data_IF_677110637719
#
_entry.id   IF_677110637719
#
_cell.length_a   1.000
_cell.length_b   1.000
_cell.length_c   1.000
_cell.angle_alpha   90.00
_cell.angle_beta   90.00
_cell.angle_gamma   90.00
#
_symmetry.space_group_name_H-M   'P 1'
#
loop_
_entity.id
_entity.type
_entity.pdbx_description
1 polymer ?
#
# COMPACT_ATOMS: atom_id res chain seq x y z
N UNK A 1 18.22 -52.61 1.46
CA UNK A 1 18.15 -51.45 0.89
C UNK A 1 16.96 -50.49 1.60
N UNK A 2 17.51 -49.65 2.27
CA UNK A 2 16.27 -48.48 2.63
C UNK A 2 15.35 -48.54 2.15
N UNK A 3 14.17 -48.15 2.53
CA UNK A 3 12.88 -48.33 1.87
C UNK A 3 12.51 -46.70 2.19
N UNK A 4 12.66 -45.81 0.93
CA UNK A 4 11.88 -44.51 1.77
C UNK A 4 10.14 -44.27 1.20
N UNK A 5 9.51 -43.92 1.06
CA UNK A 5 8.15 -43.83 1.18
C UNK A 5 7.75 -42.12 1.36
N UNK A 6 7.32 -41.60 0.34
CA UNK A 6 7.16 -40.56 0.36
C UNK A 6 5.71 -39.92 0.10
N UNK A 7 5.24 -39.63 1.24
CA UNK A 7 3.53 -39.44 1.07
C UNK A 7 3.54 -37.62 0.56
N UNK A 8 2.88 -37.31 -0.06
CA UNK A 8 2.37 -36.16 -1.11
C UNK A 8 0.91 -35.58 -0.98
N UNK A 9 0.42 -34.95 -1.24
CA UNK A 9 -1.04 -34.14 -1.96
C UNK A 9 -0.92 -33.59 -3.12
N UNK A 10 -1.98 -33.94 -3.99
CA UNK A 10 -1.65 -33.47 -5.42
C UNK A 10 -2.90 -32.69 -5.07
N UNK A 11 -2.62 -31.47 -5.32
CA UNK A 11 -3.89 -30.04 -5.05
C UNK A 11 -3.56 -29.25 -7.06
N UNK A 12 -4.81 -28.57 -7.03
CA UNK A 12 -4.86 -27.40 -8.77
C UNK A 12 -4.37 -26.67 -8.09
N UNK A 13 -3.37 -26.63 -7.32
CA UNK A 13 -2.06 -25.07 -6.93
C UNK A 13 -2.95 -23.95 -6.32
N UNK A 14 -2.79 -22.49 -7.85
CA UNK A 14 -3.59 -21.65 -7.17
C UNK A 14 -4.89 -21.35 -7.55
N UNK A 15 -5.16 -22.24 -8.50
CA UNK A 15 -6.49 -22.44 -9.09
C UNK A 15 -7.88 -21.90 -8.51
N UNK A 16 -7.67 -22.47 -7.29
CA UNK A 16 -8.84 -22.55 -6.57
C UNK A 16 -8.76 -21.03 -5.55
N UNK A 17 -7.83 -20.45 -5.55
CA UNK A 17 -7.84 -19.15 -4.57
C UNK A 17 -8.72 -18.18 -5.51
N UNK A 18 -9.24 -17.38 -4.45
CA UNK A 18 -10.31 -16.29 -4.85
C UNK A 18 -11.88 -17.44 -4.74
N UNK A 19 -12.05 -18.43 -4.77
CA UNK A 19 -13.58 -19.12 -4.90
C UNK A 19 -14.05 -18.76 -3.57
N UNK A 20 -15.16 -18.22 -3.74
CA UNK A 20 -16.32 -17.26 -2.53
C UNK A 20 -17.42 -18.09 -2.97
N UNK A 21 -17.44 -19.04 -4.04
CA UNK A 21 -19.16 -19.74 -3.68
C UNK A 21 -19.16 -21.31 -3.48
N UNK A 22 -19.64 -21.78 -2.68
CA UNK A 22 -19.88 -22.92 -2.18
C UNK A 22 -20.99 -23.96 -2.68
N UNK A 23 -21.31 -24.77 -2.86
CA UNK A 23 -23.06 -25.56 -2.91
C UNK A 23 -22.33 -26.99 -2.35
N UNK A 24 -23.70 -27.48 -2.06
CA UNK A 24 -23.82 -28.39 -1.06
C UNK A 24 -23.71 -29.53 -2.17
N UNK A 25 -23.15 -30.51 -2.22
CA UNK A 25 -23.28 -31.92 -3.00
C UNK A 25 -23.41 -33.45 -2.20
N UNK A 26 -24.91 -32.85 -1.52
CA UNK A 26 -25.43 -34.36 -0.53
C UNK A 26 -25.57 -33.14 0.42
N UNK A 27 -26.63 -34.05 1.39
CA UNK A 27 -27.32 -33.79 2.61
C UNK A 27 -25.90 -34.04 3.76
N UNK A 28 -26.78 -32.81 4.78
CA UNK A 28 -25.65 -33.30 5.64
C UNK A 28 -26.57 -33.48 7.19
N UNK A 29 -25.65 -34.75 7.81
CA UNK A 29 -27.28 -35.52 8.63
C UNK A 29 -28.27 -35.60 8.43
N UNK A 30 -28.64 -35.98 7.06
CA UNK A 30 -30.01 -36.25 6.69
C UNK A 30 -30.31 -35.19 6.08
N UNK A 31 -30.16 -33.74 6.16
CA UNK A 31 -31.01 -32.58 5.58
C UNK A 31 -30.52 -32.07 4.42
N UNK A 32 -31.31 -31.47 3.66
CA UNK A 32 -31.01 -31.03 1.97
C UNK A 32 -31.22 -29.58 2.11
N UNK A 33 -31.63 -29.08 2.66
CA UNK A 33 -32.12 -27.86 2.92
C UNK A 33 -30.83 -26.59 3.45
N UNK A 34 -29.65 -27.25 3.96
CA UNK A 34 -28.58 -26.51 4.53
C UNK A 34 -28.48 -25.37 4.05
N UNK A 35 -27.99 -24.01 4.37
CA UNK A 35 -27.92 -22.72 4.18
C UNK A 35 -26.01 -22.76 4.19
N UNK A 36 -24.81 -22.82 2.97
CA UNK A 36 -23.77 -22.24 3.14
C UNK A 36 -23.63 -20.73 3.39
N UNK A 37 -22.97 -20.46 4.30
CA UNK A 37 -22.11 -19.30 4.42
C UNK A 37 -20.61 -19.12 4.10
N UNK A 38 -20.81 -18.50 2.91
CA UNK A 38 -18.32 -18.21 2.83
C UNK A 38 -18.28 -17.36 4.04
N UNK A 39 -17.17 -17.79 4.65
CA UNK A 39 -16.63 -16.88 6.01
C UNK A 39 -15.32 -16.13 5.37
N UNK A 40 -14.83 -16.74 4.15
CA UNK A 40 -14.09 -16.23 3.52
C UNK A 40 -13.55 -16.92 2.26
N UNK A 41 -12.83 -16.07 0.75
CA UNK A 41 -12.46 -17.30 0.37
C UNK A 41 -11.69 -18.33 0.23
N UNK A 42 -11.53 -19.11 -0.72
CA UNK A 42 -10.16 -19.68 -0.51
C UNK A 42 -9.54 -19.39 -0.39
N UNK A 43 -7.80 -19.49 -0.25
CA UNK A 43 -6.56 -19.21 -0.30
C UNK A 43 -5.49 -20.06 0.33
N UNK A 44 -4.50 -19.98 0.20
CA UNK A 44 -3.01 -21.05 0.43
C UNK A 44 -3.01 -21.79 -0.66
N UNK A 45 -3.50 -22.25 -1.96
CA UNK A 45 -3.15 -22.38 -3.03
C UNK A 45 -1.68 -21.47 -3.97
N UNK A 46 -0.54 -22.09 -3.87
CA UNK A 46 0.12 -21.62 -4.89
C UNK A 46 1.33 -22.11 -5.87
N UNK A 47 1.57 -22.36 -6.71
CA UNK A 47 2.51 -22.73 -7.38
C UNK A 47 3.61 -23.46 -7.41
N UNK A 48 4.47 -24.18 -8.00
CA UNK A 48 5.57 -24.96 -7.81
C UNK A 48 6.55 -24.06 -7.53
N UNK A 49 7.84 -23.45 -6.67
CA UNK A 49 8.86 -22.89 -7.00
C UNK A 49 9.80 -22.71 -8.27
N UNK A 50 9.68 -22.06 -8.63
CA UNK A 50 11.03 -21.83 -9.60
C UNK A 50 12.34 -22.06 -9.20
N UNK A 51 13.02 -22.67 -9.89
CA UNK A 51 14.76 -23.07 -9.75
C UNK A 51 15.33 -21.38 -8.87
N UNK A 52 14.83 -20.58 -9.52
CA UNK A 52 15.59 -19.13 -9.36
C UNK A 52 15.44 -19.07 -7.51
N UNK A 53 13.87 -19.40 -7.32
CA UNK A 53 13.39 -19.31 -5.53
C UNK A 53 14.31 -20.45 -4.85
N UNK A 54 14.07 -21.35 -5.57
CA UNK A 54 14.84 -22.59 -5.11
C UNK A 54 16.20 -22.07 -4.36
N UNK A 55 17.03 -21.62 -5.34
CA UNK A 55 18.01 -21.92 -5.56
C UNK A 55 18.77 -20.32 -4.41
N UNK A 56 17.86 -19.01 -3.70
CA UNK A 56 17.57 -18.32 -3.66
C UNK A 56 17.90 -18.50 -1.58
N UNK A 57 16.22 -19.62 -1.90
CA UNK A 57 16.28 -20.22 -0.73
C UNK A 57 16.36 -20.64 0.29
N UNK A 58 16.96 -21.67 -0.46
CA UNK A 58 17.57 -23.30 0.17
C UNK A 58 18.78 -22.63 0.63
N UNK A 59 19.90 -21.77 0.98
CA UNK A 59 21.09 -21.24 1.75
C UNK A 59 20.32 -20.55 2.63
N UNK A 60 19.60 -19.72 3.09
CA UNK A 60 18.67 -19.27 4.06
C UNK A 60 17.44 -20.25 4.90
N UNK A 61 17.20 -21.51 4.67
CA UNK A 61 16.86 -22.73 4.76
C UNK A 61 17.73 -22.97 5.50
N UNK A 62 18.73 -23.41 5.11
CA UNK A 62 19.71 -24.39 5.66
C UNK A 62 20.57 -23.44 7.18
N UNK A 63 20.79 -22.23 6.94
CA UNK A 63 21.29 -21.86 7.61
C UNK A 63 20.12 -21.52 8.86
N UNK A 64 19.23 -21.18 8.59
CA UNK A 64 18.06 -21.22 9.81
C UNK A 64 18.19 -22.23 11.13
N UNK A 65 18.18 -23.67 10.17
CA UNK A 65 18.69 -24.52 11.51
C UNK A 65 17.14 -24.84 12.09
N UNK A 66 16.09 -25.11 11.68
CA UNK A 66 14.65 -25.23 12.37
C UNK A 66 14.23 -24.13 13.27
N UNK A 67 15.31 -22.62 13.42
CA UNK A 67 14.67 -22.32 14.59
C UNK A 67 14.82 -21.02 14.11
N UNK A 68 14.15 -19.87 14.24
CA UNK A 68 13.93 -18.35 14.53
C UNK A 68 14.70 -17.29 15.13
N UNK A 69 15.75 -16.73 14.71
CA UNK A 69 16.53 -15.70 15.64
C UNK A 69 16.45 -14.55 15.18
N UNK A 70 16.92 -14.40 13.66
CA UNK A 70 16.63 -13.13 13.11
C UNK A 70 15.38 -13.06 12.54
N UNK A 71 15.51 -11.57 11.79
CA UNK A 71 14.01 -11.18 10.56
C UNK A 71 13.91 -12.12 9.57
N UNK A 72 15.16 -12.07 9.50
CA UNK A 72 15.09 -12.85 8.03
C UNK A 72 14.86 -14.30 8.21
N UNK A 73 15.50 -14.95 9.23
CA UNK A 73 14.63 -16.51 9.81
C UNK A 73 12.72 -16.68 9.95
N UNK A 74 12.72 -15.64 9.85
CA UNK A 74 10.96 -15.08 10.60
C UNK A 74 10.28 -15.11 8.90
N UNK A 75 10.97 -14.34 7.73
CA UNK A 75 10.39 -14.18 6.22
C UNK A 75 10.86 -15.57 6.22
N UNK A 76 12.02 -16.22 5.92
CA UNK A 76 11.84 -17.48 5.19
C UNK A 76 11.28 -18.48 5.52
N UNK A 77 10.71 -18.69 7.07
CA UNK A 77 9.93 -19.68 7.36
C UNK A 77 8.63 -19.44 7.27
N UNK A 78 8.05 -17.89 6.77
CA UNK A 78 6.88 -17.76 6.79
C UNK A 78 5.94 -17.79 5.26
N UNK A 79 7.32 -17.68 4.59
CA UNK A 79 7.49 -18.46 3.03
C UNK A 79 7.14 -19.60 2.52
N UNK A 80 7.73 -20.07 3.99
CA UNK A 80 7.85 -22.08 3.68
C UNK A 80 6.11 -22.40 4.59
N UNK A 81 5.70 -21.84 4.91
CA UNK A 81 4.53 -22.04 5.80
C UNK A 81 3.47 -21.59 5.34
N UNK A 82 3.29 -20.37 4.23
CA UNK A 82 2.29 -19.62 3.51
C UNK A 82 3.30 -19.20 2.24
N UNK A 83 3.06 -20.39 1.60
CA UNK A 83 3.66 -20.33 -0.05
C UNK A 83 2.68 -19.52 -1.06
N UNK A 84 1.70 -19.00 -0.51
CA UNK A 84 0.90 -17.69 -1.30
C UNK A 84 1.62 -16.60 -1.19
N UNK A 85 2.62 -16.36 -0.27
CA UNK A 85 3.10 -15.28 0.32
C UNK A 85 3.71 -14.17 -1.05
N UNK A 86 3.33 -13.44 -1.92
CA UNK A 86 4.12 -12.84 -2.66
C UNK A 86 5.49 -12.01 -2.06
N UNK A 87 5.50 -11.25 -0.78
CA UNK A 87 6.62 -10.87 0.14
C UNK A 87 6.39 -10.95 1.35
N UNK A 88 7.08 -10.62 2.13
CA UNK A 88 7.25 -10.88 3.83
C UNK A 88 8.10 -9.73 4.41
N UNK A 89 8.12 -9.20 5.35
CA UNK A 89 8.72 -8.29 5.94
C UNK A 89 8.57 -8.56 7.26
N UNK A 90 9.81 -8.79 7.96
CA UNK A 90 9.70 -9.08 9.29
C UNK A 90 10.83 -7.68 10.29
N UNK A 91 10.39 -7.35 11.64
CA UNK A 91 11.25 -6.22 12.10
C UNK A 91 10.69 -6.73 13.49
N UNK A 92 12.13 -6.10 14.60
CA UNK A 92 11.80 -6.16 16.17
C UNK A 92 10.75 -4.99 16.88
N UNK A 93 10.06 -5.66 17.45
CA UNK A 93 8.58 -5.16 17.98
C UNK A 93 9.51 -3.26 18.51
N UNK A 94 11.16 -3.39 19.20
CA UNK A 94 11.75 -2.05 18.63
C UNK A 94 12.11 -0.86 18.59
N UNK A 95 12.19 -1.63 16.97
CA UNK A 95 12.10 -0.62 15.82
C UNK A 95 10.24 -0.07 14.94
N UNK A 96 9.56 -0.02 16.13
CA UNK A 96 8.08 0.60 15.81
C UNK A 96 8.32 2.41 16.61
N UNK A 97 7.42 2.81 16.15
CA UNK A 97 7.14 4.49 16.84
C UNK A 97 6.80 4.22 18.25
N UNK A 98 5.98 3.35 18.61
CA UNK A 98 5.92 2.91 20.42
C UNK A 98 6.66 1.70 20.29
N UNK A 99 7.97 1.61 20.92
CA UNK A 99 9.37 0.37 21.20
C UNK A 99 7.85 -0.54 21.76
N UNK A 100 8.19 -1.82 21.45
CA UNK A 100 7.17 -3.17 22.51
C UNK A 100 8.46 -4.14 22.37
N UNK A 101 9.09 -4.50 23.46
CA UNK A 101 10.32 -5.42 23.38
C UNK A 101 9.70 -7.12 23.45
N UNK A 102 10.68 -7.55 22.99
CA UNK A 102 10.03 -9.17 22.94
C UNK A 102 8.83 -10.29 22.13
N UNK A 103 8.74 -8.68 20.84
CA UNK A 103 7.86 -9.35 19.53
C UNK A 103 8.40 -8.94 18.47
N UNK A 104 8.67 -10.09 17.57
CA UNK A 104 8.83 -9.70 16.21
C UNK A 104 7.71 -9.66 15.38
N UNK A 105 7.37 -8.36 14.55
CA UNK A 105 6.27 -8.40 13.62
C UNK A 105 6.50 -8.47 12.66
N UNK A 106 5.47 -9.14 11.71
CA UNK A 106 5.47 -10.09 10.11
C UNK A 106 4.59 -9.32 10.25
N UNK A 107 4.71 -8.59 8.94
CA UNK A 107 3.98 -8.57 7.76
C UNK A 107 4.26 -9.47 6.58
N UNK A 108 3.05 -9.89 5.63
CA UNK A 108 2.51 -10.62 4.76
C UNK A 108 1.16 -10.09 3.88
N UNK A 109 2.35 -9.49 2.40
CA UNK A 109 2.06 -9.40 1.33
C UNK A 109 1.26 -10.62 0.62
N UNK A 110 0.26 -11.20 0.38
CA UNK A 110 -0.67 -12.32 -0.24
C UNK A 110 -0.32 -11.93 -1.74
N UNK A 111 -0.08 -13.34 -2.52
CA UNK A 111 -0.38 -12.86 -3.88
C UNK A 111 -1.52 -12.69 -4.56
N UNK A 112 -2.65 -13.10 -3.85
CA UNK A 112 -4.06 -12.54 -4.31
C UNK A 112 -4.57 -12.06 -2.49
N UNK A 113 -5.74 -11.03 -2.91
CA UNK A 113 -6.07 -10.29 -1.80
C UNK A 113 -5.24 -9.08 -1.24
N UNK A 114 -5.92 -8.37 -0.22
CA UNK A 114 -5.34 -7.24 0.40
C UNK A 114 -4.87 -7.50 1.79
N UNK A 115 -5.62 -8.53 2.49
CA UNK A 115 -5.26 -8.60 3.83
C UNK A 115 -5.28 -10.47 3.87
N UNK A 116 -4.49 -10.93 4.92
CA UNK A 116 -4.83 -11.97 5.35
C UNK A 116 -6.12 -12.37 6.42
N UNK A 117 -6.91 -13.19 6.54
CA UNK A 117 -7.92 -13.40 7.51
C UNK A 117 -7.42 -13.90 9.08
N UNK A 118 -7.32 -13.42 10.09
CA UNK A 118 -7.63 -13.71 11.34
C UNK A 118 -7.52 -15.21 11.77
N UNK A 119 -8.22 -15.92 11.10
CA UNK A 119 -7.68 -17.38 11.00
C UNK A 119 -6.41 -17.74 10.28
N UNK A 120 -6.28 -17.59 9.60
CA UNK A 120 -5.07 -17.98 8.64
C UNK A 120 -3.77 -17.29 9.20
N UNK A 121 -3.67 -15.56 9.77
CA UNK A 121 -2.60 -14.93 10.93
C UNK A 121 -2.80 -16.01 12.08
N UNK A 122 -3.60 -16.56 12.68
CA UNK A 122 -3.06 -17.50 13.67
C UNK A 122 -2.97 -18.60 13.41
N UNK A 123 -2.92 -19.51 12.57
CA UNK A 123 -2.87 -20.47 11.98
C UNK A 123 -0.72 -20.68 11.81
N UNK A 124 -0.49 -19.55 11.20
CA UNK A 124 0.83 -19.31 11.06
C UNK A 124 1.61 -19.49 12.05
N UNK A 125 0.75 -18.27 13.37
CA UNK A 125 1.68 -18.08 14.38
C UNK A 125 1.86 -19.19 15.12
N UNK A 126 0.81 -19.88 14.97
CA UNK A 126 0.54 -21.18 16.16
C UNK A 126 2.37 -22.54 15.50
N UNK A 127 2.10 -22.13 14.09
CA UNK A 127 3.03 -23.08 13.28
C UNK A 127 4.52 -22.10 13.21
N UNK A 128 4.74 -20.76 13.97
CA UNK A 128 5.65 -20.10 13.94
C UNK A 128 6.23 -20.76 15.34
N UNK A 129 5.01 -20.62 16.17
CA UNK A 129 6.18 -21.10 17.71
C UNK A 129 6.58 -21.89 17.98
N UNK A 130 6.64 -22.97 17.18
CA UNK A 130 7.48 -24.15 17.28
C UNK A 130 8.74 -24.22 16.50
N UNK A 131 9.00 -22.94 16.46
CA UNK A 131 10.62 -22.68 15.82
C UNK A 131 10.96 -21.36 16.63
N UNK A 132 10.24 -20.76 17.30
CA UNK A 132 10.81 -19.09 18.13
C UNK A 132 11.38 -19.37 19.09
N UNK A 133 12.31 -18.63 19.72
CA UNK A 133 13.32 -18.44 20.95
C UNK A 133 12.06 -18.13 21.61
N UNK A 134 12.11 -18.68 23.35
CA UNK A 134 11.70 -18.96 24.48
C UNK A 134 10.95 -17.81 24.84
N UNK A 135 11.67 -16.37 24.81
CA UNK A 135 11.55 -14.95 24.72
C UNK A 135 10.49 -14.39 23.49
N UNK A 136 10.58 -14.32 22.70
CA UNK A 136 10.05 -13.68 21.31
C UNK A 136 8.60 -14.27 20.98
N UNK A 137 7.70 -13.15 20.93
CA UNK A 137 6.77 -13.47 20.36
C UNK A 137 6.68 -13.04 18.81
N UNK A 138 6.10 -13.95 18.02
CA UNK A 138 5.49 -13.43 16.79
C UNK A 138 4.32 -12.79 16.77
N UNK A 139 4.12 -11.55 15.59
CA UNK A 139 2.98 -10.77 15.81
C UNK A 139 2.62 -10.61 14.48
N UNK A 140 1.61 -11.15 13.54
CA UNK A 140 1.22 -10.91 12.33
C UNK A 140 0.33 -9.60 12.01
N UNK A 141 1.27 -8.26 11.05
CA UNK A 141 0.01 -7.10 11.58
C UNK A 141 -0.21 -7.35 9.87
N UNK A 142 -1.24 -6.35 9.43
CA UNK A 142 -1.45 -5.90 8.11
C UNK A 142 -0.57 -5.33 7.15
N UNK A 143 -0.41 -5.01 5.97
CA UNK A 143 0.57 -4.45 5.10
C UNK A 143 -0.32 -2.70 5.29
N UNK A 144 0.61 -1.91 5.23
CA UNK A 144 0.22 -0.85 5.04
C UNK A 144 0.79 -0.13 3.58
N UNK A 145 -0.50 0.16 3.17
CA UNK A 145 -0.86 0.41 1.60
C UNK A 145 -0.21 2.40 1.61
N UNK A 146 1.15 2.49 1.04
CA UNK A 146 1.02 4.03 0.34
C UNK A 146 0.81 4.42 -0.97
N UNK A 147 -0.32 5.04 -1.28
CA UNK A 147 -0.28 5.15 -2.38
C UNK A 147 0.32 6.32 -3.09
N UNK A 148 0.68 6.42 -4.70
CA UNK A 148 1.64 7.33 -5.40
C UNK A 148 1.19 7.75 -6.50
N UNK A 149 0.81 8.93 -6.62
CA UNK A 149 -0.36 9.27 -7.74
C UNK A 149 0.66 10.65 -8.37
N UNK A 150 0.64 10.30 -9.85
CA UNK A 150 1.61 10.67 -10.74
C UNK A 150 0.72 11.45 -11.82
N UNK A 151 1.71 12.73 -11.88
CA UNK A 151 1.08 13.45 -12.87
C UNK A 151 1.99 13.90 -13.96
N UNK A 152 1.81 13.19 -15.17
CA UNK A 152 3.35 13.06 -16.42
C UNK A 152 2.87 13.85 -17.46
N UNK A 153 3.22 15.25 -17.94
CA UNK A 153 2.83 16.00 -19.25
C UNK A 153 4.53 15.29 -20.00
N UNK A 154 3.77 14.45 -21.02
CA UNK A 154 4.71 13.83 -22.23
C UNK A 154 4.41 14.38 -23.55
N UNK A 155 5.27 14.97 -24.16
CA UNK A 155 5.46 15.55 -25.41
C UNK A 155 6.43 14.12 -26.80
N UNK A 156 5.84 14.19 -27.63
CA UNK A 156 5.42 13.14 -28.72
C UNK A 156 5.93 13.77 -30.18
N UNK A 157 6.86 13.29 -30.82
CA UNK A 157 6.89 13.69 -32.17
C UNK A 157 5.74 12.90 -33.14
N UNK A 158 4.82 13.49 -33.71
CA UNK A 158 4.23 12.86 -34.96
C UNK A 158 4.64 12.53 -35.82
N UNK A 159 5.71 12.56 -36.58
CA UNK A 159 6.12 12.20 -37.84
C UNK A 159 7.43 11.21 -37.30
N UNK A 160 7.93 10.70 -36.26
CA UNK A 160 8.69 9.90 -35.80
C UNK A 160 7.63 9.02 -35.53
N UNK A 161 6.61 8.63 -35.59
CA UNK A 161 5.70 7.41 -35.11
C UNK A 161 3.98 7.16 -35.35
N UNK A 162 3.77 6.10 -35.90
CA UNK A 162 2.51 6.28 -36.56
C UNK A 162 1.53 5.77 -35.63
N UNK A 163 2.05 5.85 -33.91
CA UNK A 163 0.64 5.53 -33.10
C UNK A 163 0.18 6.90 -32.62
N UNK A 164 -1.10 7.17 -32.23
CA UNK A 164 -2.02 8.55 -31.85
C UNK A 164 -1.32 8.45 -30.32
N UNK A 165 -1.66 9.58 -29.83
CA UNK A 165 -1.41 10.33 -28.68
C UNK A 165 -2.14 9.38 -27.51
N UNK A 166 -3.59 8.80 -27.97
CA UNK A 166 -4.51 7.94 -26.97
C UNK A 166 -3.40 6.67 -26.62
N UNK A 167 -2.89 5.73 -27.95
CA UNK A 167 -2.27 4.88 -28.36
C UNK A 167 -0.96 4.89 -27.35
N UNK A 168 0.00 6.40 -26.94
CA UNK A 168 0.84 5.95 -26.74
C UNK A 168 1.01 6.26 -24.88
N UNK A 169 -0.66 6.76 -24.51
CA UNK A 169 -1.14 6.98 -23.28
C UNK A 169 -1.16 5.64 -22.93
N UNK A 170 -2.14 4.74 -23.45
CA UNK A 170 -2.55 3.43 -22.99
C UNK A 170 -1.13 2.52 -22.96
N UNK A 171 -0.25 2.67 -23.64
CA UNK A 171 1.05 1.42 -23.82
C UNK A 171 2.05 2.54 -22.41
N UNK A 172 1.87 3.61 -22.35
CA UNK A 172 2.60 4.33 -21.25
C UNK A 172 1.75 3.35 -19.75
N UNK A 173 0.87 3.86 -19.63
CA UNK A 173 -0.28 3.33 -18.51
C UNK A 173 0.48 1.97 -17.68
N UNK A 174 0.32 1.23 -19.23
CA UNK A 174 0.19 -0.54 -18.95
C UNK A 174 2.09 -0.12 -18.64
N UNK A 175 2.74 0.28 -18.98
CA UNK A 175 4.05 0.09 -18.75
C UNK A 175 4.84 0.56 -17.62
N UNK A 176 3.96 1.90 -16.90
CA UNK A 176 3.94 1.89 -15.07
C UNK A 176 2.88 0.71 -14.79
N UNK A 177 2.18 0.58 -14.90
CA UNK A 177 1.35 -0.74 -14.32
C UNK A 177 2.04 -2.37 -13.42
N UNK A 178 2.69 -2.52 -15.10
CA UNK A 178 3.53 -3.78 -14.90
C UNK A 178 4.30 -3.60 -14.11
N UNK A 179 5.42 -1.97 -13.84
CA UNK A 179 6.44 -1.55 -12.61
C UNK A 179 6.28 -1.40 -11.86
N UNK A 180 4.54 -1.32 -11.00
CA UNK A 180 3.90 -1.15 -10.34
C UNK A 180 3.71 -2.64 -9.57
N UNK A 181 3.20 -3.78 -10.39
CA UNK A 181 2.59 -5.17 -9.99
C UNK A 181 4.27 -5.67 -9.69
N UNK A 182 5.42 -5.98 -10.71
CA UNK A 182 6.47 -6.25 -10.53
C UNK A 182 7.52 -5.94 -9.76
N UNK A 183 7.69 -4.40 -9.53
CA UNK A 183 8.93 -3.91 -7.97
C UNK A 183 8.30 -3.42 -7.35
N UNK A 184 6.82 -2.55 -7.21
CA UNK A 184 6.71 -1.72 -6.03
C UNK A 184 5.73 -2.40 -5.03
N UNK A 185 5.06 -3.93 -5.58
CA UNK A 185 3.82 -4.03 -4.76
C UNK A 185 4.95 -5.31 -4.17
N UNK A 186 6.11 -5.15 -3.46
CA UNK A 186 6.84 -5.69 -2.17
C UNK A 186 7.03 -5.04 -1.34
N UNK A 187 7.94 -5.30 0.05
CA UNK A 187 8.03 -4.84 1.23
C UNK A 187 9.43 -3.78 1.09
N UNK A 188 10.38 -4.20 0.19
CA UNK A 188 11.51 -3.99 -0.38
C UNK A 188 11.45 -2.64 -2.00
N UNK A 189 10.11 -2.72 -2.76
CA UNK A 189 9.87 -2.47 -3.66
C UNK A 189 10.20 -1.07 -3.63
N UNK A 190 11.52 -0.23 -3.60
CA UNK A 190 11.33 1.08 -3.82
C UNK A 190 10.94 1.99 -5.32
N UNK A 191 10.53 3.43 -4.69
CA UNK A 191 10.27 4.04 -6.32
C UNK A 191 11.21 4.91 -6.16
N UNK A 192 11.82 5.15 -7.67
CA UNK A 192 12.61 5.55 -7.89
C UNK A 192 12.19 6.34 -9.13
N UNK A 193 12.03 7.70 -9.20
CA UNK A 193 11.18 8.83 -10.22
C UNK A 193 12.01 8.67 -11.49
N UNK A 194 13.40 8.53 -11.63
CA UNK A 194 13.89 8.12 -12.49
C UNK A 194 14.04 7.37 -13.43
N UNK A 195 13.69 5.80 -12.56
CA UNK A 195 13.09 4.63 -13.35
C UNK A 195 12.01 5.38 -13.83
N UNK A 196 11.12 5.62 -13.49
CA UNK A 196 9.54 5.69 -13.59
C UNK A 196 9.68 6.77 -15.07
N UNK A 197 10.42 7.92 -14.88
CA UNK A 197 10.40 8.67 -15.92
C UNK A 197 10.98 7.69 -17.47
N UNK A 198 12.64 7.46 -17.03
CA UNK A 198 12.82 6.21 -18.35
C UNK A 198 12.13 5.58 -18.42
N UNK A 199 11.04 4.79 -18.02
CA UNK A 199 10.73 3.82 -18.43
C UNK A 199 9.04 3.85 -19.38
N UNK A 200 8.93 5.80 -18.72
CA UNK A 200 7.59 6.24 -20.12
C UNK A 200 8.58 6.75 -20.97
N UNK A 201 9.97 7.15 -21.11
CA UNK A 201 10.89 7.63 -22.31
C UNK A 201 11.30 6.40 -23.24
N UNK A 202 10.82 5.20 -22.26
CA UNK A 202 11.68 3.76 -23.59
C UNK A 202 10.42 3.13 -24.04
N UNK A 203 9.11 3.70 -23.59
CA UNK A 203 7.70 3.34 -24.31
C UNK A 203 8.16 3.35 -25.96
N UNK A 204 8.59 4.57 -26.51
CA UNK A 204 8.16 4.96 -27.85
C UNK A 204 9.48 5.58 -28.15
N UNK A 205 10.23 5.63 -29.35
CA UNK A 205 11.02 6.53 -29.65
C UNK A 205 11.05 7.62 -29.85
N UNK A 206 9.47 8.17 -30.16
CA UNK A 206 9.04 9.60 -30.74
C UNK A 206 8.82 10.33 -29.26
N UNK A 207 8.94 9.90 -28.61
CA UNK A 207 8.99 10.09 -27.10
C UNK A 207 9.89 11.78 -26.62
N UNK A 208 10.04 12.68 -26.39
CA UNK A 208 10.74 13.83 -26.52
C UNK A 208 11.52 14.52 -25.39
N UNK A 209 10.08 14.33 -24.24
CA UNK A 209 10.20 14.84 -23.13
C UNK A 209 8.82 14.35 -22.36
N UNK A 210 9.21 14.34 -21.08
CA UNK A 210 8.80 13.71 -19.81
C UNK A 210 8.70 14.38 -18.45
N UNK A 211 7.73 15.65 -18.17
CA UNK A 211 7.71 15.84 -17.09
C UNK A 211 6.82 15.29 -15.95
N UNK A 212 7.34 14.77 -15.24
CA UNK A 212 6.32 14.22 -14.11
C UNK A 212 6.78 14.51 -12.62
N UNK A 213 5.92 15.24 -12.04
CA UNK A 213 5.44 15.16 -10.85
C UNK A 213 4.44 13.87 -9.89
N UNK A 214 4.95 14.07 -8.53
CA UNK A 214 4.20 13.02 -7.72
C UNK A 214 3.67 13.70 -6.38
N UNK A 215 2.41 13.34 -6.11
CA UNK A 215 1.78 13.49 -4.46
C UNK A 215 1.88 11.61 -4.26
N UNK A 216 1.90 11.68 -2.68
CA UNK A 216 1.86 10.77 -1.89
C UNK A 216 0.91 10.56 -1.06
N UNK A 217 -0.41 9.64 -1.10
CA UNK A 217 -1.76 9.26 0.14
C UNK A 217 -1.15 8.44 0.86
N UNK A 218 -1.98 8.45 1.85
CA UNK A 218 -2.43 7.27 2.75
C UNK A 218 -4.01 7.81 2.98
N UNK A 219 -4.69 6.56 3.91
CA UNK A 219 -5.84 6.61 4.10
C UNK A 219 -6.37 6.65 5.34
N UNK A 220 -6.97 6.23 6.76
CA UNK A 220 -7.39 6.24 7.51
C UNK A 220 -8.92 6.37 7.84
N UNK A 221 -9.19 5.21 8.68
CA UNK A 221 -10.98 4.76 9.13
C UNK A 221 -11.37 5.47 10.48
N UNK A 222 -11.62 7.13 10.19
CA UNK A 222 -12.48 7.79 11.58
C UNK A 222 -13.37 6.62 12.35
N UNK A 223 -13.28 6.68 13.56
CA UNK A 223 -13.80 6.28 14.42
C UNK A 223 -15.09 7.16 14.33
N UNK A 224 -16.61 7.27 14.05
CA UNK A 224 -17.23 8.00 13.38
C UNK A 224 -18.02 8.19 15.12
N UNK A 225 -18.30 9.29 15.48
CA UNK A 225 -19.01 10.45 16.88
C UNK A 225 -17.84 10.09 18.01
N UNK A 226 -16.62 9.64 18.12
CA UNK A 226 -15.69 9.53 19.20
C UNK A 226 -14.43 10.68 18.25
N UNK A 227 -14.55 11.38 19.60
CA UNK A 227 -12.84 12.32 19.64
C UNK A 227 -11.88 11.31 19.67
N UNK A 228 -11.15 10.68 18.91
CA UNK A 228 -10.08 10.09 18.23
C UNK A 228 -9.24 10.52 17.71
N UNK A 229 -7.80 10.24 18.32
CA UNK A 229 -6.45 10.77 17.87
C UNK A 229 -6.05 9.95 17.24
N UNK A 230 -5.38 10.23 15.67
CA UNK A 230 -4.84 9.79 14.84
C UNK A 230 -3.31 10.57 14.19
N UNK A 231 -2.39 9.45 13.98
CA UNK A 231 -1.02 9.49 13.51
C UNK A 231 -0.98 8.50 12.74
N UNK A 232 -0.77 9.45 11.56
CA UNK A 232 -0.52 8.71 10.32
C UNK A 232 1.03 8.69 9.70
N UNK A 233 1.74 7.85 9.16
CA UNK A 233 2.88 8.14 9.03
C UNK A 233 3.79 7.65 7.58
N UNK A 234 4.02 8.65 7.26
CA UNK A 234 3.95 8.69 6.03
C UNK A 234 5.85 8.24 5.59
N UNK A 235 6.73 8.10 6.53
CA UNK A 235 7.97 7.53 6.80
C UNK A 235 8.75 8.20 5.69
N UNK A 236 8.54 9.01 4.78
CA UNK A 236 9.33 9.80 3.94
C UNK A 236 9.15 11.55 4.48
N UNK A 237 10.38 11.82 4.40
CA UNK A 237 10.09 13.76 4.01
C UNK A 237 8.65 14.61 3.03
N UNK A 238 8.50 15.25 4.07
CA UNK A 238 7.14 15.82 3.40
C UNK A 238 7.60 17.42 2.89
N UNK A 239 7.33 17.82 1.66
CA UNK A 239 7.95 18.96 0.87
C UNK A 239 7.69 20.29 1.72
N UNK A 240 8.85 21.01 2.65
CA UNK A 240 8.76 22.28 3.08
C UNK A 240 9.68 22.92 3.11
N UNK A 241 10.24 23.70 2.32
CA UNK A 241 11.84 24.05 1.94
C UNK A 241 11.74 25.27 2.76
N UNK A 242 10.93 25.87 3.63
CA UNK A 242 10.90 27.09 4.64
C UNK A 242 9.47 27.05 5.15
N UNK A 243 9.51 27.62 6.19
CA UNK A 243 8.73 28.07 7.47
C UNK A 243 7.33 28.89 6.76
N UNK A 244 5.83 28.44 6.73
CA UNK A 244 5.20 28.92 6.66
C UNK A 244 4.66 29.04 4.58
N UNK A 245 5.55 27.76 4.16
CA UNK A 245 5.50 27.20 2.72
C UNK A 245 4.05 26.67 2.60
N UNK A 246 3.60 27.44 1.46
CA UNK A 246 2.02 27.34 1.08
C UNK A 246 1.13 27.97 1.82
N UNK A 247 1.40 28.43 3.06
CA UNK A 247 0.47 28.72 4.17
C UNK A 247 -0.85 28.96 3.19
N UNK A 248 -0.88 30.55 2.89
CA UNK A 248 -1.89 31.39 2.10
C UNK A 248 -2.60 30.48 0.89
N UNK A 249 -1.94 29.31 0.40
CA UNK A 249 -3.02 27.95 -0.73
C UNK A 249 -3.54 27.28 -0.01
N UNK A 250 -2.96 26.69 0.84
CA UNK A 250 -3.48 25.64 1.74
C UNK A 250 -2.50 24.92 2.08
N UNK A 251 -1.20 24.77 1.82
CA UNK A 251 -0.30 23.87 2.09
C UNK A 251 0.20 23.12 1.19
N UNK A 252 1.01 21.81 1.74
CA UNK A 252 1.77 21.15 1.45
C UNK A 252 0.34 19.49 1.16
N UNK A 253 -0.33 19.49 2.87
CA UNK A 253 -1.44 18.45 2.69
C UNK A 253 -2.50 18.45 2.66
N UNK A 254 -3.11 17.92 2.26
CA UNK A 254 -4.44 17.75 1.92
C UNK A 254 -5.50 16.87 2.66
N UNK A 255 -6.77 16.99 2.90
CA UNK A 255 -7.46 15.71 3.15
C UNK A 255 -8.66 15.77 2.27
N UNK A 256 -9.62 14.45 2.15
CA UNK A 256 -10.39 14.02 1.50
C UNK A 256 -12.09 15.14 2.67
N UNK A 257 -12.93 15.45 1.98
CA UNK A 257 -13.78 16.14 2.75
C UNK A 257 -14.63 14.95 4.15
N UNK A 258 -15.06 15.46 5.52
CA UNK A 258 -15.93 15.00 6.07
C UNK A 258 -17.09 16.11 7.05
N UNK A 259 -17.63 15.47 7.72
CA UNK A 259 -18.54 15.89 8.41
C UNK A 259 -18.66 16.22 9.94
N UNK A 260 -18.55 17.05 10.65
CA UNK A 260 -18.38 17.04 12.25
C UNK A 260 -20.27 16.85 12.78
N UNK A 261 -20.14 16.30 13.95
CA UNK A 261 -21.52 15.95 14.60
C UNK A 261 -21.88 17.56 14.66
N UNK A 262 -23.64 17.71 14.68
CA UNK A 262 -24.08 19.35 14.72
C UNK A 262 -23.96 19.82 13.23
N UNK A 263 -23.06 19.59 12.90
CA UNK A 263 -22.99 20.72 11.88
C UNK A 263 -22.64 19.78 10.33
N UNK A 264 -23.58 20.48 9.13
CA UNK A 264 -24.22 20.32 8.29
C UNK A 264 -22.38 20.28 6.40
N UNK A 265 -21.65 21.34 7.09
CA UNK A 265 -20.21 21.93 6.36
C UNK A 265 -19.32 20.43 6.35
N UNK A 266 -18.81 20.79 5.35
CA UNK A 266 -17.79 20.01 4.67
C UNK A 266 -16.58 20.29 5.26
N UNK A 267 -15.54 19.99 6.02
CA UNK A 267 -14.62 19.95 6.14
C UNK A 267 -13.64 19.38 5.56
N UNK A 268 -12.43 19.57 5.84
CA UNK A 268 -11.12 19.65 5.32
C UNK A 268 -9.86 19.90 6.65
N UNK A 269 -8.68 19.03 6.35
CA UNK A 269 -7.52 19.56 6.94
C UNK A 269 -6.52 20.15 5.97
N UNK A 270 -5.60 20.86 6.52
CA UNK A 270 -4.25 21.25 5.73
C UNK A 270 -3.11 21.45 6.69
N UNK A 271 -2.11 22.01 6.42
CA UNK A 271 -1.29 22.40 6.96
C UNK A 271 -0.61 24.04 7.12
N UNK A 272 -0.22 24.47 7.76
CA UNK A 272 0.30 26.16 7.97
C UNK A 272 1.68 26.13 7.75
N UNK A 273 2.29 24.99 7.09
CA UNK A 273 3.95 25.58 6.56
C UNK A 273 5.15 25.67 8.22
N UNK A 274 4.20 25.65 9.21
CA UNK A 274 5.16 25.70 10.39
C UNK A 274 5.14 25.23 12.02
N UNK A 275 4.35 23.37 10.90
CA UNK A 275 4.31 22.59 11.36
C UNK A 275 3.14 22.42 12.67
N UNK A 276 1.74 22.99 12.01
CA UNK A 276 0.40 22.98 12.58
C UNK A 276 -0.34 22.26 11.39
N UNK A 277 -1.29 21.28 11.61
CA UNK A 277 -2.23 20.92 10.56
C UNK A 277 -3.76 21.78 11.49
N UNK A 278 -4.28 22.54 10.42
CA UNK A 278 -5.61 23.36 10.66
C UNK A 278 -6.79 22.48 9.89
N UNK A 279 -7.80 23.10 10.91
CA UNK A 279 -9.45 22.58 10.12
C UNK A 279 -10.07 23.54 9.20
N UNK A 280 -10.29 23.49 8.03
CA UNK A 280 -11.12 24.74 7.36
C UNK A 280 -12.56 23.94 6.81
N UNK A 281 -13.34 24.85 6.29
CA UNK A 281 -14.61 24.34 5.18
C UNK A 281 -14.60 25.75 4.32
N UNK A 282 -15.14 25.46 3.31
CA UNK A 282 -15.42 26.35 2.21
C UNK A 282 -16.22 27.56 2.16
N UNK A 283 -16.21 28.43 1.97
CA UNK A 283 -17.64 29.39 1.71
C UNK A 283 -17.37 30.49 0.18
N UNK A 284 -17.97 29.73 -0.51
CA UNK A 284 -17.82 29.96 -2.06
C UNK A 284 -16.04 28.86 -2.59
N UNK A 285 -15.00 29.91 -2.90
CA UNK A 285 -13.94 29.32 -3.02
C UNK A 285 -12.96 30.36 -2.33
N UNK A 286 -12.98 30.18 -0.99
CA UNK A 286 -12.70 30.85 0.19
C UNK A 286 -12.49 29.66 1.22
N UNK A 287 -11.15 29.28 1.67
CA UNK A 287 -11.12 28.77 2.87
C UNK A 287 -11.35 29.75 4.40
N UNK A 288 -12.62 29.04 5.27
CA UNK A 288 -12.84 29.66 6.72
C UNK A 288 -12.07 28.48 7.57
N UNK A 289 -11.10 29.11 8.71
CA UNK A 289 -10.28 28.10 9.13
C UNK A 289 -11.24 28.56 10.93
N UNK A 290 -11.62 27.14 11.48
CA UNK A 290 -12.52 27.15 12.38
C UNK A 290 -11.52 26.41 13.46
N UNK A 291 -9.87 25.86 13.35
CA UNK A 291 -9.34 25.64 14.30
C UNK A 291 -7.96 25.48 13.22
N UNK A 292 -6.69 26.55 14.23
CA UNK A 292 -5.36 26.17 13.32
C UNK A 292 -4.21 25.44 13.65
N UNK A 293 -5.09 24.70 15.12
CA UNK A 293 -4.16 23.56 15.83
C UNK A 293 -5.07 22.51 16.23
N UNK A 294 -5.57 22.30 15.37
CA UNK A 294 -6.39 20.64 14.98
C UNK A 294 -5.54 19.29 15.20
N UNK A 295 -3.31 19.68 15.02
CA UNK A 295 -2.69 18.60 15.21
C UNK A 295 -1.44 19.58 14.50
N UNK A 296 -0.33 18.49 14.49
CA UNK A 296 0.73 18.82 14.27
C UNK A 296 1.37 17.79 12.99
N UNK A 297 2.30 18.55 12.59
CA UNK A 297 3.07 17.56 11.53
C UNK A 297 4.10 17.78 11.51
N UNK A 298 5.22 16.63 11.10
CA UNK A 298 6.76 16.79 11.27
C UNK A 298 7.06 16.70 10.00
N UNK A 299 7.75 17.64 9.09
CA UNK A 299 7.75 16.97 8.15
C UNK A 299 9.18 16.87 7.80
N UNK A 300 10.36 16.73 8.33
CA UNK A 300 11.34 15.92 8.39
C UNK A 300 10.94 14.21 8.49
N UNK A 301 10.63 13.94 9.30
CA UNK A 301 9.93 12.54 9.41
C UNK A 301 8.75 11.90 8.66
N UNK A 302 8.00 12.54 8.16
CA UNK A 302 6.58 12.78 7.54
C UNK A 302 5.31 11.46 8.06
N UNK A 303 5.28 12.05 9.45
CA UNK A 303 4.23 12.12 10.89
C UNK A 303 3.62 13.02 10.58
N UNK A 304 2.06 12.57 10.73
CA UNK A 304 1.22 13.66 10.76
C UNK A 304 0.17 13.48 12.10
N UNK A 305 -0.25 13.97 13.10
CA UNK A 305 -1.10 13.93 14.23
C UNK A 305 -2.40 14.54 14.01
N UNK A 306 -3.43 13.97 14.28
CA UNK A 306 -4.24 14.94 14.40
C UNK A 306 -5.22 14.48 15.54
N UNK A 307 -5.44 15.86 16.09
CA UNK A 307 -5.49 15.77 17.91
C UNK A 307 -6.91 15.78 18.24
N UNK A 308 -7.82 15.26 19.00
CA UNK A 308 -9.15 15.40 19.17
C UNK A 308 -10.45 14.92 18.49
N UNK A 309 -10.27 14.40 17.28
CA UNK A 309 -10.98 14.75 15.44
C UNK A 309 -12.65 14.45 16.41
N UNK A 310 -13.39 14.80 15.96
CA UNK A 310 -14.23 13.92 16.30
C UNK A 310 -15.29 13.90 14.65
N UNK A 311 -15.48 12.84 13.84
CA UNK A 311 -15.75 12.48 12.55
C UNK A 311 -17.70 12.07 12.74
N UNK A 312 -18.49 12.67 12.16
CA UNK A 312 -19.77 12.17 11.96
C UNK A 312 -20.30 11.41 10.89
N UNK A 313 -19.50 11.81 9.90
CA UNK A 313 -19.67 11.34 8.52
C UNK A 313 -18.52 11.57 7.58
N UNK A 314 -17.92 10.71 6.38
CA UNK A 314 -17.01 10.94 5.59
C UNK A 314 -17.45 11.06 4.32
N UNK A 315 -17.16 12.01 3.46
CA UNK A 315 -18.63 12.42 2.29
C UNK A 315 -17.28 11.34 1.16
N UNK A 316 -18.23 11.59 -0.02
CA UNK A 316 -17.70 10.59 -1.14
C UNK A 316 -16.37 10.87 -1.61
N UNK A 317 -15.51 10.20 -1.98
CA UNK A 317 -14.29 10.14 -2.62
C UNK A 317 -14.63 10.25 -4.39
N UNK A 318 -14.21 11.22 -5.21
CA UNK A 318 -14.89 10.68 -6.71
C UNK A 318 -15.81 10.54 -6.85
N UNK A 319 -17.26 10.53 -6.29
CA UNK A 319 -18.59 9.80 -6.67
C UNK A 319 -18.86 8.61 -6.57
N UNK A 320 -17.89 7.85 -5.29
CA UNK A 320 -17.85 6.84 -4.72
C UNK A 320 -17.92 7.15 -3.17
N UNK A 321 -18.88 6.04 -2.85
CA UNK A 321 -19.19 6.20 -1.16
C UNK A 321 -17.67 5.58 -0.35
N UNK A 322 -16.94 6.68 0.26
CA UNK A 322 -15.82 5.88 1.46
C UNK A 322 -16.36 5.84 2.44
N UNK A 323 -15.73 5.04 3.35
CA UNK A 323 -15.62 5.05 4.67
C UNK A 323 -14.33 5.45 5.44
N UNK A 324 -13.34 5.90 4.53
CA UNK A 324 -11.86 6.48 4.76
C UNK A 324 -11.81 7.91 4.52
N UNK A 325 -10.38 8.32 5.30
CA UNK A 325 -10.59 9.69 5.00
C UNK A 325 -8.94 9.95 4.16
N UNK A 326 -9.29 10.33 3.07
CA UNK A 326 -7.74 10.42 2.22
C UNK A 326 -6.97 11.72 2.64
N UNK A 327 -5.92 11.45 3.18
CA UNK A 327 -4.64 12.28 3.41
C UNK A 327 -3.26 12.36 2.15
N UNK A 328 -3.36 13.45 1.73
CA UNK A 328 -2.63 13.59 0.40
C UNK A 328 -1.27 14.57 0.90
N UNK A 329 -0.38 14.04 -0.04
CA UNK A 329 0.84 14.90 0.37
C UNK A 329 1.91 15.09 -0.42
N UNK A 330 2.39 16.44 -0.36
CA UNK A 330 3.78 16.70 -1.85
C UNK A 330 4.89 16.18 -0.41
N UNK A 331 6.06 15.30 -1.18
CA UNK A 331 7.00 14.60 -0.77
C UNK A 331 8.02 15.48 -0.58
N UNK A 332 9.02 15.05 -0.16
CA UNK A 332 10.10 16.48 0.06
C UNK A 332 11.40 14.99 -1.12
N UNK A 333 11.39 14.39 -1.60
CA UNK A 333 11.63 13.84 -2.50
C UNK A 333 11.36 12.82 -3.16
N UNK A 334 11.26 12.97 -4.44
CA UNK A 334 10.48 12.36 -5.26
C UNK A 334 11.25 10.44 -5.62
N UNK A 335 12.08 10.56 -4.91
CA UNK A 335 12.71 9.03 -4.52
C UNK A 335 11.61 8.38 -3.12
N UNK A 336 10.63 7.40 -3.39
CA UNK A 336 10.01 7.33 -2.25
C UNK A 336 10.27 5.51 -1.83
N UNK A 337 10.91 5.70 -0.36
CA UNK A 337 11.33 4.00 0.27
C UNK A 337 10.45 3.66 1.28
N UNK A 338 9.70 2.55 0.94
CA UNK A 338 8.78 1.75 2.03
C UNK A 338 10.07 1.07 3.32
N UNK A 339 9.03 0.90 4.26
CA UNK A 339 9.57 0.87 5.73
C UNK A 339 8.80 -0.41 6.28
N UNK A 340 9.35 -1.15 6.91
CA UNK A 340 8.75 -2.31 7.96
C UNK A 340 7.11 -3.35 7.37
N UNK A 341 6.03 -2.45 7.36
CA UNK A 341 5.24 -3.23 6.69
C UNK A 341 4.32 -2.16 5.34
N UNK A 342 5.15 -1.33 5.06
CA UNK A 342 4.77 -0.38 4.16
C UNK A 342 4.68 -1.34 2.92
N UNK A 343 3.94 -0.68 1.74
CA UNK A 343 4.05 -1.22 0.12
C UNK A 343 3.92 -0.08 -0.62
N UNK A 344 4.45 0.45 -1.88
CA UNK A 344 4.26 1.53 -2.59
C UNK A 344 3.36 0.47 -3.39
N UNK A 345 2.31 1.80 -3.89
CA UNK A 345 1.48 1.46 -5.13
C UNK A 345 1.10 2.63 -5.50
N UNK A 346 1.33 2.38 -7.27
CA UNK A 346 0.92 3.42 -8.33
C UNK A 346 -0.40 3.41 -8.51
N UNK A 347 -1.36 4.50 -7.63
CA UNK A 347 -2.50 5.15 -8.19
C UNK A 347 -3.12 5.30 -9.36
N UNK A 348 -2.97 4.50 -10.66
CA UNK A 348 -3.14 4.44 -12.18
C UNK A 348 -4.74 5.05 -12.10
N UNK A 349 -5.70 5.07 -11.44
CA UNK A 349 -6.87 5.31 -11.68
C UNK A 349 -7.05 6.67 -11.42
N UNK A 350 -6.49 6.85 -10.34
CA UNK A 350 -6.05 8.61 -9.69
C UNK A 350 -4.99 9.19 -10.22
N UNK A 351 -3.89 8.98 -11.11
CA UNK A 351 -2.51 9.44 -11.88
C UNK A 351 -3.24 10.23 -13.26
N UNK A 352 -2.71 10.98 -13.54
CA UNK A 352 -2.95 11.74 -14.75
C UNK A 352 -1.40 11.65 -15.87
N UNK A 353 -2.08 11.08 -16.59
CA UNK A 353 -1.03 11.07 -17.89
C UNK A 353 -1.35 12.29 -18.67
N UNK A 354 -1.25 12.86 -19.49
CA UNK A 354 -1.31 13.48 -20.56
C UNK A 354 -0.29 13.37 -21.91
N UNK A 355 -0.09 13.15 -23.04
CA UNK A 355 0.69 13.31 -23.90
C UNK A 355 0.10 13.98 -25.35
N UNK A 356 1.07 14.88 -25.57
CA UNK A 356 0.99 16.12 -26.20
C UNK A 356 1.70 16.06 -27.70
N UNK A 357 1.03 15.93 -28.61
CA UNK A 357 2.68 16.80 -30.05
C UNK A 357 3.15 18.17 -29.82
N UNK A 358 4.59 17.51 -29.78
CA UNK A 358 5.39 18.67 -29.64
C UNK A 358 5.29 19.53 -30.68
N UNK A 359 4.65 20.91 -30.32
CA UNK A 359 4.97 21.73 -31.35
C UNK A 359 6.19 23.13 -31.84
N UNK A 360 7.40 22.43 -31.04
CA UNK A 360 8.50 22.82 -31.06
C UNK A 360 9.13 22.21 -32.13
N UNK A 361 9.54 21.76 -32.95
CA UNK A 361 10.05 20.59 -33.73
C UNK A 361 9.74 21.07 -35.27
N UNK A 362 8.80 22.24 -35.44
CA UNK A 362 8.31 22.81 -36.83
C UNK A 362 8.82 24.23 -37.16
N UNK A 363 10.02 24.03 -36.67
CA UNK A 363 10.42 25.43 -37.03
C UNK A 363 11.45 25.22 -38.09
#
# INVERSE_FOLDING_TARGET
GNIVILEYIVSNKAEANGASTFTLSGSVGGFTNVTITTASSAQGGAEAQTKESIRYNAPLQYARQDRCVTTSDYETLVQELYPNAQSVSAWGGEDDETPIYGVVKIAIKAASGSTLTDATKQSIIAQLQKFNVASVRPEIVDPETTSIILTSNIKYDERATTKTADTLKSEITTAISNYNTDTLQQFDGVFRHSKVTGLIDDVDTSILSNVTSLLVRKTFTPTISSSTRYDIYFRNGIFNPHAGHKSGTGGVITTSGFKVPNDEKIYFLDDDGNGNIRRYYFVGAVRTYVNTTQGTVNYTTGQITINSLTVASVENIRGASSTVIEVTVEPASYDIVPVRDQILDIDTANSTITVEVDTFIGG
#
